data_IF_404141713130
#
_entry.id   IF_404141713130
#
_cell.length_a   1.000
_cell.length_b   1.000
_cell.length_c   1.000
_cell.angle_alpha   90.00
_cell.angle_beta   90.00
_cell.angle_gamma   90.00
#
_symmetry.space_group_name_H-M   'P 1'
#
loop_
_entity.id
_entity.type
_entity.pdbx_description
1 polymer ?
#
# COMPACT_ATOMS: atom_id res chain seq x y z
N UNK A 1 -22.84 -41.47 -20.45
CA UNK A 1 -21.69 -42.07 -19.09
C UNK A 1 -21.97 -43.53 -19.07
N UNK A 2 -22.64 -44.00 -20.32
CA UNK A 2 -22.62 -45.71 -19.52
C UNK A 2 -21.50 -46.87 -21.04
N UNK A 3 -21.08 -45.95 -21.25
CA UNK A 3 -20.20 -46.85 -22.34
C UNK A 3 -18.86 -46.80 -22.19
N UNK A 4 -18.36 -46.04 -20.92
CA UNK A 4 -16.66 -46.21 -20.93
C UNK A 4 -16.83 -47.25 -19.62
N UNK A 5 -17.96 -47.25 -18.81
CA UNK A 5 -17.88 -48.38 -17.97
C UNK A 5 -17.22 -50.10 -18.87
N UNK A 6 -18.32 -50.33 -19.77
CA UNK A 6 -18.32 -51.18 -20.23
C UNK A 6 -17.31 -51.06 -20.87
N UNK A 7 -16.11 -50.35 -21.43
CA UNK A 7 -15.15 -50.68 -22.25
C UNK A 7 -13.64 -50.91 -20.66
N UNK A 8 -14.15 -50.23 -19.67
CA UNK A 8 -13.11 -50.71 -18.97
C UNK A 8 -13.23 -52.06 -18.11
N UNK A 9 -14.51 -52.52 -18.25
CA UNK A 9 -15.14 -54.01 -17.54
C UNK A 9 -14.21 -55.03 -18.46
N UNK A 10 -14.03 -54.63 -20.34
CA UNK A 10 -14.00 -55.89 -21.39
C UNK A 10 -12.06 -55.46 -21.01
N UNK A 11 -11.44 -54.65 -20.58
CA UNK A 11 -10.17 -54.32 -20.38
C UNK A 11 -9.49 -55.48 -19.33
N UNK A 12 -10.46 -55.12 -18.21
CA UNK A 12 -10.61 -56.24 -16.59
C UNK A 12 -10.33 -57.38 -16.89
N UNK A 13 -11.49 -57.42 -17.95
CA UNK A 13 -11.17 -59.51 -18.29
C UNK A 13 -10.67 -59.59 -19.14
N UNK A 14 -9.67 -58.65 -20.17
CA UNK A 14 -8.41 -59.08 -20.77
C UNK A 14 -6.90 -59.48 -20.18
N UNK A 15 -7.56 -59.18 -18.99
CA UNK A 15 -5.44 -58.98 -18.21
C UNK A 15 -5.88 -60.43 -17.01
N UNK A 16 -6.77 -61.29 -17.40
CA UNK A 16 -7.05 -62.47 -16.56
C UNK A 16 -6.21 -63.46 -17.11
N UNK A 17 -6.01 -63.53 -18.24
CA UNK A 17 -5.52 -65.02 -19.15
C UNK A 17 -4.09 -65.31 -19.30
N UNK A 18 -3.38 -64.70 -18.39
CA UNK A 18 -2.04 -65.24 -18.56
C UNK A 18 -1.60 -66.12 -17.35
N UNK A 19 -1.21 -67.31 -17.75
CA UNK A 19 -0.79 -68.61 -16.38
C UNK A 19 0.13 -67.73 -15.80
N UNK A 20 0.52 -67.80 -14.32
CA UNK A 20 1.29 -67.52 -13.51
C UNK A 20 2.59 -68.66 -14.03
N UNK A 21 3.99 -68.07 -14.06
CA UNK A 21 5.41 -68.28 -14.00
C UNK A 21 5.64 -69.67 -12.72
N UNK A 22 5.69 -70.74 -13.10
CA UNK A 22 6.36 -71.74 -12.45
C UNK A 22 7.77 -70.48 -11.48
N UNK A 23 7.60 -70.66 -10.36
CA UNK A 23 9.24 -70.43 -9.68
C UNK A 23 9.73 -71.67 -9.61
N UNK A 24 10.92 -71.68 -10.24
CA UNK A 24 11.79 -72.95 -9.84
C UNK A 24 12.73 -72.72 -8.79
N UNK A 25 13.12 -72.04 -8.15
CA UNK A 25 13.56 -72.08 -6.89
C UNK A 25 13.13 -71.98 -5.65
N UNK A 26 11.32 -72.23 -6.01
CA UNK A 26 11.00 -72.80 -4.41
C UNK A 26 10.60 -73.71 -4.52
N UNK A 27 9.55 -74.26 -6.06
CA UNK A 27 9.28 -75.92 -6.57
C UNK A 27 7.91 -75.61 -6.12
N UNK A 28 7.14 -74.56 -6.07
CA UNK A 28 5.74 -73.96 -5.26
C UNK A 28 4.96 -73.10 -6.67
N UNK A 29 3.67 -73.67 -6.52
CA UNK A 29 2.77 -72.38 -7.52
C UNK A 29 2.44 -71.00 -6.52
N UNK A 30 2.81 -70.13 -7.26
CA UNK A 30 2.22 -69.27 -5.83
C UNK A 30 -0.04 -68.60 -5.91
N UNK A 31 -0.39 -68.72 -4.54
CA UNK A 31 -1.66 -68.23 -4.59
C UNK A 31 -2.08 -67.14 -5.08
N UNK A 32 -2.78 -66.21 -5.87
CA UNK A 32 -3.36 -65.38 -5.60
C UNK A 32 -4.41 -65.18 -4.88
N UNK A 33 -4.27 -64.29 -3.81
CA UNK A 33 -5.05 -62.68 -3.68
C UNK A 33 -4.81 -61.83 -2.31
N UNK A 34 -5.24 -60.78 -2.20
CA UNK A 34 -5.38 -59.92 -1.04
C UNK A 34 -3.68 -60.31 -0.19
N UNK A 35 -3.16 -59.16 -0.72
CA UNK A 35 -1.64 -58.16 0.50
C UNK A 35 -2.29 -57.47 0.67
N UNK A 36 -3.27 -56.99 1.69
CA UNK A 36 -3.69 -56.36 2.72
C UNK A 36 -2.83 -55.00 2.38
N UNK A 37 -3.39 -53.44 1.90
CA UNK A 37 -2.27 -52.11 1.45
C UNK A 37 -2.13 -52.17 3.34
N UNK A 38 -0.14 -52.69 3.02
CA UNK A 38 0.20 -52.30 3.93
C UNK A 38 0.20 -50.74 4.51
N UNK A 39 -0.38 -50.79 6.08
CA UNK A 39 -0.66 -49.63 6.83
C UNK A 39 0.96 -48.74 7.18
N UNK A 40 1.86 -49.32 6.28
CA UNK A 40 3.30 -48.84 6.20
C UNK A 40 3.59 -47.13 5.76
N UNK A 41 2.20 -47.12 4.24
CA UNK A 41 2.27 -45.79 4.05
C UNK A 41 1.57 -44.80 4.48
N UNK A 42 0.95 -45.07 5.67
CA UNK A 42 0.17 -44.06 6.18
C UNK A 42 0.72 -43.86 7.85
N UNK A 43 2.46 -44.08 7.82
CA UNK A 43 3.10 -43.83 9.13
C UNK A 43 3.28 -42.36 8.51
N UNK A 44 2.24 -41.18 9.21
CA UNK A 44 2.70 -39.75 9.52
C UNK A 44 4.31 -39.96 9.95
N UNK A 45 4.75 -38.79 8.95
CA UNK A 45 6.25 -38.92 9.03
C UNK A 45 6.96 -38.21 10.48
N UNK A 46 6.98 -38.74 11.33
CA UNK A 46 7.27 -38.03 12.82
C UNK A 46 7.68 -36.86 12.40
N UNK A 47 7.22 -35.87 13.10
CA UNK A 47 7.74 -34.80 12.26
C UNK A 47 8.98 -34.84 13.30
N UNK A 48 10.30 -34.10 12.77
CA UNK A 48 11.59 -33.91 12.99
C UNK A 48 11.63 -32.65 13.64
N UNK A 49 11.84 -32.75 14.92
CA UNK A 49 12.52 -31.77 15.84
C UNK A 49 12.71 -30.25 15.08
N UNK A 50 13.39 -30.56 14.28
CA UNK A 50 13.64 -29.23 13.26
C UNK A 50 12.54 -28.75 12.15
N UNK A 51 12.04 -30.10 11.71
CA UNK A 51 10.68 -29.53 11.42
C UNK A 51 9.48 -28.81 12.18
N UNK A 52 9.40 -29.02 13.33
CA UNK A 52 8.46 -28.49 14.02
C UNK A 52 8.97 -27.42 14.40
N UNK A 53 10.39 -26.70 14.76
CA UNK A 53 11.19 -25.26 14.67
C UNK A 53 10.80 -24.96 13.04
N UNK A 54 10.92 -25.13 11.83
CA UNK A 54 11.00 -24.28 10.77
C UNK A 54 9.03 -24.37 10.90
N UNK A 55 8.13 -24.68 11.39
CA UNK A 55 6.90 -24.39 11.26
C UNK A 55 6.64 -23.58 12.34
N UNK A 56 7.07 -23.80 13.73
CA UNK A 56 7.16 -22.44 14.56
C UNK A 56 7.84 -20.93 13.95
N UNK A 57 8.48 -20.75 12.71
CA UNK A 57 9.00 -20.14 12.26
C UNK A 57 8.54 -19.30 11.22
N UNK A 58 8.00 -20.27 10.19
CA UNK A 58 6.78 -19.70 9.29
C UNK A 58 5.80 -19.15 10.39
N UNK A 59 4.79 -19.64 11.00
CA UNK A 59 3.94 -19.11 11.92
C UNK A 59 4.31 -17.71 12.56
N UNK A 60 5.62 -17.69 13.03
CA UNK A 60 6.02 -16.45 13.21
C UNK A 60 6.14 -15.44 11.89
N UNK A 61 6.67 -15.81 11.06
CA UNK A 61 6.92 -15.13 9.69
C UNK A 61 4.94 -14.76 9.40
N UNK A 62 4.57 -15.72 9.36
CA UNK A 62 2.50 -14.96 9.16
C UNK A 62 2.39 -14.21 10.20
N UNK A 63 2.20 -14.65 11.07
CA UNK A 63 2.19 -13.48 12.43
C UNK A 63 2.30 -12.16 11.74
N UNK A 64 3.67 -12.20 11.69
CA UNK A 64 4.24 -10.67 11.53
C UNK A 64 4.02 -10.24 9.65
N UNK A 65 3.77 -10.90 8.98
CA UNK A 65 3.35 -10.48 7.38
C UNK A 65 1.84 -9.60 7.76
N UNK A 66 0.43 -10.43 8.54
CA UNK A 66 -0.40 -9.71 8.82
C UNK A 66 -0.65 -8.83 9.87
N UNK A 67 0.15 -8.46 10.72
CA UNK A 67 0.63 -7.51 11.17
C UNK A 67 1.06 -6.59 10.86
N UNK A 68 1.66 -6.28 9.57
CA UNK A 68 2.54 -5.57 8.56
C UNK A 68 1.17 -5.23 7.67
N UNK A 69 0.56 -6.07 6.97
CA UNK A 69 -0.26 -6.05 6.39
C UNK A 69 -1.71 -5.39 7.09
N UNK A 70 -1.94 -5.23 8.22
CA UNK A 70 -3.15 -5.01 9.23
C UNK A 70 -3.67 -3.66 8.56
N UNK A 71 -3.08 -2.29 8.44
CA UNK A 71 -3.16 -1.19 8.02
C UNK A 71 -4.15 -1.25 6.70
N UNK A 72 -3.12 -2.16 5.69
CA UNK A 72 -4.19 -2.08 4.38
C UNK A 72 -4.86 -2.82 3.91
N UNK A 73 -5.29 -4.00 5.01
CA UNK A 73 -6.55 -4.65 5.13
C UNK A 73 -7.78 -3.93 5.99
N UNK A 74 -7.10 -3.31 6.85
CA UNK A 74 -8.15 -2.06 7.17
C UNK A 74 -8.22 -1.24 6.37
N UNK A 75 -7.75 -0.66 5.62
CA UNK A 75 -7.44 0.31 4.67
C UNK A 75 -9.12 -0.27 3.35
N UNK A 76 -8.81 -1.62 2.98
CA UNK A 76 -9.21 -1.95 2.45
C UNK A 76 -11.08 -2.43 3.06
N UNK A 77 -11.23 -3.07 4.21
CA UNK A 77 -12.51 -3.14 4.52
C UNK A 77 -12.99 -2.60 5.25
N UNK A 78 -12.42 -1.12 5.21
CA UNK A 78 -13.08 -0.52 6.05
C UNK A 78 -13.31 1.42 4.92
N UNK A 79 -13.31 1.13 3.87
CA UNK A 79 -13.07 2.18 2.96
C UNK A 79 -14.11 2.86 3.07
N UNK A 80 -15.49 2.36 2.62
CA UNK A 80 -16.72 3.05 2.81
C UNK A 80 -17.51 3.23 4.04
N UNK A 81 -16.73 3.35 5.13
CA UNK A 81 -17.31 4.04 6.71
C UNK A 81 -15.98 4.89 6.78
N UNK A 82 -14.86 4.77 6.66
CA UNK A 82 -13.64 6.33 6.82
C UNK A 82 -13.60 7.42 5.85
N UNK A 83 -13.47 6.72 3.89
CA UNK A 83 -13.33 7.54 3.09
C UNK A 83 -15.05 7.90 2.62
N UNK A 84 -16.14 7.26 2.81
CA UNK A 84 -16.85 7.82 2.21
C UNK A 84 -17.21 9.19 1.84
N UNK A 85 -17.46 9.16 0.17
CA UNK A 85 -17.88 10.50 0.03
C UNK A 85 -19.23 11.26 0.68
N UNK A 86 -19.05 12.24 1.43
CA UNK A 86 -20.11 13.15 2.13
C UNK A 86 -20.49 14.48 1.67
N UNK A 87 -19.38 15.03 1.00
CA UNK A 87 -19.64 16.36 0.55
C UNK A 87 -20.65 16.09 -0.58
N UNK A 88 -21.99 16.65 -1.01
CA UNK A 88 -22.44 17.57 -1.73
C UNK A 88 -22.21 18.65 -2.10
N UNK A 89 -21.93 19.54 -3.43
CA UNK A 89 -21.88 20.71 -3.20
C UNK A 89 -23.26 21.25 -4.53
N UNK A 90 -23.75 22.23 -3.58
CA UNK A 90 -24.38 22.97 -4.46
C UNK A 90 -24.56 24.08 -5.41
N UNK A 91 -24.67 24.06 -6.58
CA UNK A 91 -24.32 25.15 -7.91
C UNK A 91 -25.26 26.48 -7.30
N UNK A 92 -26.17 26.62 -6.87
CA UNK A 92 -27.33 27.99 -6.88
C UNK A 92 -27.27 28.48 -5.49
N UNK A 93 -26.24 28.32 -4.49
CA UNK A 93 -25.91 28.85 -3.52
C UNK A 93 -25.86 30.15 -3.89
N UNK A 94 -26.03 31.29 -3.40
CA UNK A 94 -26.21 32.75 -3.26
C UNK A 94 -24.89 33.23 -2.74
N UNK A 95 -23.61 33.54 -3.16
CA UNK A 95 -22.83 33.94 -2.52
C UNK A 95 -23.08 34.90 -1.33
N UNK A 96 -23.29 34.37 -0.25
CA UNK A 96 -23.20 35.20 1.44
C UNK A 96 -22.32 36.05 1.08
N UNK A 97 -22.53 37.67 1.31
CA UNK A 97 -21.47 38.55 1.01
C UNK A 97 -21.07 38.51 2.39
N UNK A 98 -20.09 37.62 2.34
CA UNK A 98 -19.32 37.68 4.02
C UNK A 98 -18.41 38.36 3.81
N UNK A 99 -18.69 39.91 4.41
CA UNK A 99 -17.89 40.93 4.77
C UNK A 99 -17.37 40.43 6.28
N UNK A 100 -16.73 39.53 6.78
CA UNK A 100 -16.15 39.57 7.64
C UNK A 100 -14.70 38.64 7.47
N UNK A 101 -13.51 39.19 7.25
CA UNK A 101 -12.39 38.00 7.00
C UNK A 101 -12.07 37.17 8.22
N UNK A 102 -12.36 37.73 9.23
CA UNK A 102 -12.40 36.96 10.07
C UNK A 102 -12.83 35.79 11.01
N UNK A 103 -13.86 35.34 10.06
CA UNK A 103 -14.66 34.51 9.86
C UNK A 103 -14.46 33.21 9.45
N UNK A 104 -13.18 33.08 8.48
CA UNK A 104 -12.74 31.80 7.27
C UNK A 104 -12.26 31.08 8.68
N UNK A 105 -12.42 30.05 8.68
CA UNK A 105 -11.77 28.77 9.57
C UNK A 105 -10.91 27.84 8.25
N UNK A 106 -11.15 28.12 7.01
CA UNK A 106 -9.90 28.15 6.19
C UNK A 106 -9.93 29.04 5.22
N UNK A 107 -8.14 29.34 5.46
CA UNK A 107 -7.48 30.80 4.56
C UNK A 107 -7.84 30.34 3.54
N UNK A 108 -7.84 31.63 2.54
CA UNK A 108 -8.35 31.87 1.46
C UNK A 108 -6.56 32.18 1.02
N UNK A 109 -6.03 30.90 0.84
CA UNK A 109 -4.51 30.65 0.13
C UNK A 109 -4.70 29.27 -0.63
N UNK A 110 -4.01 29.66 -1.72
CA UNK A 110 -4.10 28.66 -2.98
C UNK A 110 -2.40 28.36 -3.00
N UNK A 111 -1.87 26.95 -2.60
CA UNK A 111 -0.82 26.53 -2.73
C UNK A 111 -0.76 25.12 -4.07
N UNK A 112 0.40 25.86 -4.49
CA UNK A 112 0.46 24.87 -5.83
C UNK A 112 2.29 24.60 -5.70
N UNK A 113 2.74 23.29 -6.13
CA UNK A 113 4.65 23.30 -5.69
C UNK A 113 4.95 22.86 -7.41
N UNK A 114 6.26 23.68 -7.53
CA UNK A 114 7.04 23.24 -8.64
C UNK A 114 8.00 23.30 -8.17
N UNK A 115 9.07 22.64 -9.35
CA UNK A 115 10.90 22.41 -8.80
C UNK A 115 11.47 23.97 -8.49
N UNK A 116 10.72 24.60 -9.88
CA UNK A 116 11.77 25.99 -9.71
C UNK A 116 10.42 26.97 -9.98
N UNK A 117 10.59 28.29 -9.77
CA UNK A 117 10.03 29.65 -10.37
C UNK A 117 9.81 29.62 -11.93
N UNK A 118 10.38 28.98 -12.98
CA UNK A 118 9.99 28.48 -14.01
C UNK A 118 8.95 27.14 -14.60
N UNK A 119 7.61 27.59 -14.98
CA UNK A 119 6.73 26.99 -14.86
C UNK A 119 6.96 26.31 -15.99
N UNK A 120 6.64 24.97 -16.00
CA UNK A 120 6.88 24.21 -17.63
C UNK A 120 5.86 24.48 -18.65
N UNK A 121 6.24 24.39 -19.71
CA UNK A 121 5.00 24.87 -20.72
C UNK A 121 3.54 24.36 -20.43
N UNK A 122 3.82 22.77 -20.02
CA UNK A 122 2.96 22.04 -20.10
C UNK A 122 1.57 22.31 -19.43
N UNK A 123 1.80 23.25 -18.01
CA UNK A 123 1.88 23.26 -16.93
C UNK A 123 1.24 25.36 -16.93
N UNK A 124 1.57 26.12 -17.85
CA UNK A 124 1.36 26.99 -17.85
C UNK A 124 -0.05 27.59 -18.11
N UNK A 125 -0.81 26.72 -18.49
CA UNK A 125 -2.06 26.90 -18.72
C UNK A 125 -2.64 26.46 -17.38
N UNK A 126 -2.76 25.47 -16.78
CA UNK A 126 -3.40 24.99 -15.75
C UNK A 126 -3.44 26.10 -14.53
N UNK A 127 -2.00 26.41 -14.50
CA UNK A 127 -1.49 27.22 -13.18
C UNK A 127 -2.39 28.78 -13.53
N UNK A 128 -2.51 29.31 -14.76
CA UNK A 128 -3.26 30.66 -14.83
C UNK A 128 -4.58 30.13 -14.97
N UNK A 129 -5.21 29.16 -15.23
CA UNK A 129 -6.63 28.99 -15.07
C UNK A 129 -6.88 29.26 -13.02
N UNK A 130 -6.15 28.76 -12.64
CA UNK A 130 -6.50 28.16 -10.79
C UNK A 130 -6.17 29.56 -10.11
N UNK A 131 -4.96 30.37 -10.93
CA UNK A 131 -4.88 31.96 -10.34
C UNK A 131 -5.74 32.61 -10.75
N UNK A 132 -6.23 32.61 -11.69
CA UNK A 132 -7.92 33.01 -12.07
C UNK A 132 -8.97 32.99 -11.65
N UNK A 133 -8.91 31.69 -11.59
CA UNK A 133 -10.35 31.29 -10.66
C UNK A 133 -10.28 31.74 -9.12
N UNK A 134 -9.39 31.60 -8.43
CA UNK A 134 -8.75 31.55 -7.20
C UNK A 134 -8.25 33.24 -6.58
N UNK A 135 -8.41 34.25 -7.97
CA UNK A 135 -8.25 35.44 -7.67
C UNK A 135 -8.36 36.30 -6.67
N UNK A 136 -9.20 36.16 -5.70
CA UNK A 136 -9.76 36.42 -4.37
C UNK A 136 -8.73 35.72 -3.50
N UNK A 137 -7.96 34.98 -3.90
CA UNK A 137 -6.78 34.33 -2.91
C UNK A 137 -5.24 34.70 -2.73
N UNK A 138 -4.52 34.19 -1.52
CA UNK A 138 -3.33 34.40 -1.77
C UNK A 138 -3.23 33.47 -2.65
N UNK A 139 -1.85 33.42 -3.56
CA UNK A 139 -1.40 32.40 -4.26
C UNK A 139 0.19 32.78 -4.07
N UNK A 140 0.31 31.33 -2.85
CA UNK A 140 2.06 30.72 -2.88
C UNK A 140 2.36 29.85 -3.77
N UNK A 141 3.38 29.60 -4.57
CA UNK A 141 3.91 29.26 -5.17
C UNK A 141 5.08 28.26 -4.45
N UNK A 142 5.48 27.33 -3.84
CA UNK A 142 6.47 26.63 -3.28
C UNK A 142 7.22 25.73 -4.24
N UNK A 143 8.48 26.23 -4.24
CA UNK A 143 9.48 26.09 -5.22
C UNK A 143 10.76 24.90 -4.54
N UNK A 144 11.08 24.02 -4.66
CA UNK A 144 12.40 23.29 -4.11
C UNK A 144 13.29 24.17 -3.02
N UNK A 145 13.56 25.43 -3.65
CA UNK A 145 14.33 26.12 -2.56
C UNK A 145 13.57 26.84 -1.46
N UNK A 146 12.39 27.38 -1.84
CA UNK A 146 11.91 27.61 -1.05
C UNK A 146 10.94 26.84 0.08
N UNK A 147 10.47 25.81 -0.34
CA UNK A 147 10.35 24.49 0.98
C UNK A 147 11.11 24.45 1.47
N UNK A 148 12.38 24.18 1.10
CA UNK A 148 13.25 23.64 2.07
C UNK A 148 14.13 24.91 2.78
N UNK A 149 13.55 25.96 2.39
CA UNK A 149 13.97 27.34 3.37
C UNK A 149 13.23 27.40 4.33
N UNK A 150 11.82 27.18 4.39
CA UNK A 150 10.40 27.29 4.97
C UNK A 150 10.24 25.99 6.02
N UNK A 151 11.15 25.07 5.55
CA UNK A 151 11.23 23.50 6.27
C UNK A 151 12.82 23.63 7.38
N UNK A 152 13.29 24.45 6.71
CA UNK A 152 14.54 25.00 7.58
C UNK A 152 14.52 25.87 8.94
N UNK A 153 13.49 26.85 8.90
CA UNK A 153 13.07 27.68 9.56
C UNK A 153 11.73 26.84 10.90
N UNK A 154 11.01 26.39 9.87
CA UNK A 154 9.83 25.78 11.18
C UNK A 154 9.35 24.91 11.29
N UNK A 155 10.54 23.82 10.74
CA UNK A 155 10.45 22.45 10.86
C UNK A 155 11.89 21.83 10.52
N UNK A 156 13.03 22.03 11.10
CA UNK A 156 14.22 21.82 11.28
C UNK A 156 14.63 19.88 11.14
N UNK A 157 13.47 19.74 12.38
CA UNK A 157 13.79 18.34 12.32
C UNK A 157 13.58 17.15 10.99
N UNK A 158 12.98 17.82 9.92
CA UNK A 158 12.51 17.15 8.86
C UNK A 158 13.40 17.32 7.55
N UNK A 159 14.59 17.73 7.97
CA UNK A 159 15.15 18.39 6.59
C UNK A 159 15.94 17.37 6.17
N UNK A 160 16.66 16.63 7.18
CA UNK A 160 17.64 15.08 6.80
C UNK A 160 16.51 14.01 6.11
N UNK A 161 15.20 14.13 6.35
CA UNK A 161 14.58 13.16 5.21
C UNK A 161 13.88 14.07 3.90
N UNK A 162 13.60 15.45 3.97
CA UNK A 162 13.84 15.99 2.93
C UNK A 162 14.83 16.14 1.54
N UNK A 163 16.17 16.29 2.16
CA UNK A 163 17.11 16.41 1.44
C UNK A 163 17.45 14.78 0.71
N UNK A 164 17.19 13.96 1.64
CA UNK A 164 17.33 12.05 1.66
C UNK A 164 15.91 11.50 0.64
N UNK A 165 15.36 12.31 -0.27
CA UNK A 165 13.76 11.49 -1.10
C UNK A 165 14.94 11.36 -2.17
N UNK A 166 14.50 10.26 -2.52
CA UNK A 166 14.93 9.32 -3.99
C UNK A 166 14.26 10.59 -4.84
N UNK A 167 12.79 10.82 -5.00
CA UNK A 167 12.46 11.17 -6.28
C UNK A 167 11.91 12.81 -5.48
N UNK A 168 12.18 14.35 -6.54
CA UNK A 168 11.22 15.03 -6.38
C UNK A 168 9.68 15.21 -6.59
N UNK A 169 9.08 13.99 -6.96
CA UNK A 169 8.02 14.48 -6.40
C UNK A 169 7.56 13.83 -4.88
N UNK A 170 8.21 12.93 -3.77
CA UNK A 170 8.23 12.76 -2.82
C UNK A 170 8.52 13.92 -2.16
N UNK A 171 9.47 15.52 -2.94
CA UNK A 171 9.29 16.72 -1.71
C UNK A 171 7.50 17.39 -1.92
N UNK A 172 7.54 17.36 -3.21
CA UNK A 172 6.47 17.55 -3.64
C UNK A 172 4.95 17.41 -2.72
N UNK A 173 5.10 15.73 -2.52
CA UNK A 173 4.39 15.21 -1.85
C UNK A 173 4.47 15.58 -0.12
N UNK A 174 5.50 15.84 0.08
CA UNK A 174 5.84 16.07 1.63
C UNK A 174 5.41 17.53 2.05
N UNK A 175 5.68 18.66 1.05
CA UNK A 175 5.82 20.01 1.66
C UNK A 175 4.04 20.47 1.49
N UNK A 176 3.67 19.70 0.50
CA UNK A 176 1.84 20.12 0.77
C UNK A 176 0.96 19.95 2.38
N UNK A 177 1.36 18.87 2.85
CA UNK A 177 1.31 18.60 4.04
C UNK A 177 1.49 19.75 4.94
N UNK A 178 2.72 20.02 4.65
CA UNK A 178 3.41 21.24 5.99
C UNK A 178 2.82 22.22 5.85
N UNK A 179 2.67 22.64 4.96
CA UNK A 179 2.02 24.26 4.12
C UNK A 179 0.35 24.50 4.19
N UNK A 180 -0.01 23.41 4.27
CA UNK A 180 -1.96 23.03 4.96
C UNK A 180 -1.81 23.23 6.13
N UNK A 181 -0.82 22.60 6.86
CA UNK A 181 -0.84 22.15 8.33
C UNK A 181 -0.28 23.96 8.92
N UNK A 182 0.48 24.32 8.36
CA UNK A 182 1.18 26.32 8.86
C UNK A 182 0.28 26.75 8.19
N UNK A 183 -0.31 27.01 7.31
CA UNK A 183 -1.22 28.11 6.46
C UNK A 183 -2.55 28.00 6.34
N UNK A 184 -2.72 26.52 6.44
CA UNK A 184 -4.49 26.37 6.03
C UNK A 184 -4.51 26.51 4.56
N UNK A 185 -5.63 26.81 3.83
CA UNK A 185 -5.73 27.11 2.66
C UNK A 185 -6.16 25.82 1.46
N UNK A 186 -6.62 26.11 0.58
CA UNK A 186 -6.02 25.02 -0.51
C UNK A 186 -4.56 24.78 -0.95
N UNK A 187 -4.66 23.03 -1.58
CA UNK A 187 -3.41 22.39 -2.34
C UNK A 187 -3.77 22.11 -3.46
N UNK A 188 -3.43 22.52 -4.66
CA UNK A 188 -3.29 21.68 -5.98
C UNK A 188 -2.36 21.56 -6.79
N UNK A 189 -2.38 20.59 -7.47
CA UNK A 189 -1.47 20.24 -8.25
C UNK A 189 -1.49 20.94 -9.68
N UNK A 190 -0.15 20.79 -10.28
CA UNK A 190 0.13 21.82 -11.07
C UNK A 190 -0.32 21.35 -12.85
N UNK A 191 -0.73 20.31 -12.94
CA UNK A 191 -1.26 19.84 -13.76
C UNK A 191 -3.09 19.36 -13.80
N UNK A 192 -3.92 20.64 -12.85
CA UNK A 192 -5.37 20.54 -12.60
C UNK A 192 -5.78 21.95 -13.37
N UNK A 193 -6.57 21.87 -14.22
CA UNK A 193 -7.20 22.69 -14.97
C UNK A 193 -8.24 23.43 -14.25
N UNK A 194 -8.24 24.86 -13.43
CA UNK A 194 -9.36 24.97 -12.79
C UNK A 194 -10.70 26.18 -13.58
N UNK A 195 -11.82 25.37 -13.45
CA UNK A 195 -12.84 25.96 -14.37
C UNK A 195 -13.42 27.03 -13.63
N UNK A 196 -13.78 26.79 -12.46
CA UNK A 196 -14.24 27.53 -11.33
C UNK A 196 -13.57 27.40 -10.23
N UNK A 197 -13.77 28.81 -9.28
CA UNK A 197 -13.24 28.63 -7.60
C UNK A 197 -14.36 27.71 -6.50
N UNK A 198 -13.56 26.50 -6.25
CA UNK A 198 -13.94 25.14 -4.91
C UNK A 198 -14.90 26.11 -4.41
N UNK A 199 -16.18 26.84 -3.84
CA UNK A 199 -16.86 26.77 -2.59
C UNK A 199 -16.88 26.27 -1.65
N UNK A 200 -15.92 27.29 -1.12
CA UNK A 200 -14.74 26.30 0.67
C UNK A 200 -15.79 26.64 1.59
N UNK A 201 -17.18 28.10 1.37
CA UNK A 201 -18.14 28.10 2.33
C UNK A 201 -19.49 27.43 2.33
N UNK A 202 -18.90 26.05 1.55
CA UNK A 202 -20.36 24.79 1.51
C UNK A 202 -19.49 24.02 2.43
N UNK A 203 -18.35 23.61 2.56
CA UNK A 203 -17.52 22.42 3.71
C UNK A 203 -17.44 23.46 4.83
N UNK A 204 -17.01 24.40 4.84
CA UNK A 204 -17.23 25.39 6.49
C UNK A 204 -18.15 24.62 7.03
N UNK A 205 -18.20 24.11 8.32
CA UNK A 205 -18.95 23.84 8.99
C UNK A 205 -18.78 24.70 10.54
N UNK A 206 -19.80 25.65 11.18
CA UNK A 206 -20.01 25.97 11.81
C UNK A 206 -19.42 25.18 13.22
N UNK A 207 -19.90 24.00 13.17
CA UNK A 207 -19.42 23.26 14.53
C UNK A 207 -18.24 22.44 14.62
N UNK A 208 -17.49 22.43 13.66
CA UNK A 208 -16.35 21.91 14.04
C UNK A 208 -15.00 22.73 14.11
N UNK A 209 -13.97 22.64 15.03
CA UNK A 209 -13.00 23.00 15.70
C UNK A 209 -12.01 23.18 14.26
N UNK A 210 -11.91 22.49 13.42
CA UNK A 210 -11.58 22.11 12.60
C UNK A 210 -12.00 21.72 11.11
N UNK A 211 -11.18 21.77 9.68
CA UNK A 211 -11.84 21.01 8.80
C UNK A 211 -10.63 20.72 8.14
N UNK A 212 -10.98 19.80 6.91
CA UNK A 212 -9.68 19.31 6.08
C UNK A 212 -11.02 18.50 5.18
N UNK A 213 -10.92 18.79 4.12
CA UNK A 213 -11.38 18.09 2.96
C UNK A 213 -10.75 17.40 1.78
N UNK A 214 -10.72 15.79 1.74
CA UNK A 214 -9.78 15.06 0.60
C UNK A 214 -10.90 14.74 -0.38
N UNK A 215 -10.36 14.28 -1.69
CA UNK A 215 -10.59 13.92 -2.83
C UNK A 215 -10.64 12.18 -2.57
N UNK A 216 -11.71 11.71 -2.86
CA UNK A 216 -12.11 9.65 -3.17
C UNK A 216 -10.86 9.71 -4.29
N UNK A 217 -10.44 8.63 -3.98
CA UNK A 217 -9.42 7.87 -4.94
C UNK A 217 -9.92 6.45 -5.27
N UNK A 218 -9.83 5.51 -6.39
CA UNK A 218 -10.20 4.43 -6.33
C UNK A 218 -8.68 4.18 -6.47
N UNK A 219 -9.07 2.64 -5.90
CA UNK A 219 -10.09 1.46 -5.40
C UNK A 219 -10.38 2.09 -4.01
N UNK A 220 -9.79 2.61 -2.92
CA UNK A 220 -9.63 3.09 -1.76
C UNK A 220 -8.60 4.31 -0.96
N UNK A 221 -9.60 4.70 -0.46
CA UNK A 221 -8.90 5.53 0.08
C UNK A 221 -8.73 7.14 -0.47
N UNK A 222 -8.13 8.22 0.02
CA UNK A 222 -7.73 9.61 -0.79
C UNK A 222 -6.51 9.89 -1.60
N UNK A 223 -6.59 10.90 -2.50
CA UNK A 223 -5.63 11.53 -3.05
C UNK A 223 -5.13 13.02 -2.60
N UNK A 224 -3.99 13.31 -2.84
CA UNK A 224 -3.22 14.34 -2.25
C UNK A 224 -3.36 15.20 -3.35
N UNK A 225 -3.48 15.03 -4.19
CA UNK A 225 -3.78 16.32 -5.64
C UNK A 225 -4.07 17.10 -5.12
N UNK A 226 -5.52 17.32 -4.45
CA UNK A 226 -6.60 18.19 -4.02
C UNK A 226 -6.95 18.01 -2.83
N UNK A 227 -6.21 19.06 -2.11
CA UNK A 227 -6.67 19.09 -0.63
C UNK A 227 -7.44 20.15 0.05
N UNK A 228 -8.04 20.36 1.06
CA UNK A 228 -8.07 21.78 2.08
C UNK A 228 -7.93 21.66 3.28
N UNK A 229 -7.54 22.43 4.01
CA UNK A 229 -7.39 22.03 5.69
C UNK A 229 -7.66 23.60 6.05
N UNK A 230 -8.10 23.94 7.02
CA UNK A 230 -7.85 24.94 8.49
C UNK A 230 -6.10 24.93 8.72
N UNK A 231 -6.45 26.15 9.32
CA UNK A 231 -4.71 25.91 9.86
C UNK A 231 -4.65 24.63 11.39
N UNK A 232 -3.33 24.20 11.37
CA UNK A 232 -3.06 23.05 12.45
C UNK A 232 -4.17 21.87 12.05
N UNK A 233 -4.87 21.99 11.28
CA UNK A 233 -5.41 20.15 11.36
C UNK A 233 -4.86 19.04 11.85
N UNK A 234 -5.23 18.12 13.02
CA UNK A 234 -4.70 17.08 13.57
C UNK A 234 -4.07 16.30 12.39
N UNK A 235 -5.61 15.78 11.57
CA UNK A 235 -4.81 14.79 10.81
C UNK A 235 -3.60 14.91 10.14
N UNK A 236 -3.63 16.01 8.90
CA UNK A 236 -2.01 16.42 8.60
C UNK A 236 -1.19 16.70 9.69
N UNK A 237 -0.70 16.89 11.16
CA UNK A 237 0.32 16.93 11.97
C UNK A 237 0.54 15.46 11.95
N UNK A 238 -0.33 14.49 11.63
CA UNK A 238 -0.57 13.44 11.87
C UNK A 238 0.33 12.88 10.95
N UNK A 239 0.14 13.37 9.17
CA UNK A 239 1.08 13.12 8.20
C UNK A 239 2.32 13.56 8.60
N UNK A 240 2.35 14.70 8.99
CA UNK A 240 3.55 15.31 9.16
C UNK A 240 4.59 14.76 10.03
N UNK A 241 4.16 13.84 10.79
CA UNK A 241 4.79 13.35 12.27
C UNK A 241 5.08 11.89 11.47
N UNK A 242 4.41 11.37 10.79
CA UNK A 242 4.90 10.07 9.97
C UNK A 242 5.85 9.99 8.90
N UNK A 243 6.28 11.21 7.97
CA UNK A 243 6.52 11.14 6.85
C UNK A 243 7.98 10.23 7.02
N UNK A 244 9.25 10.75 7.96
CA UNK A 244 10.22 10.23 8.32
C UNK A 244 9.77 8.48 8.29
N UNK A 245 9.49 8.13 9.07
CA UNK A 245 8.66 6.66 9.32
C UNK A 245 8.79 5.88 8.19
N UNK A 246 8.36 6.13 7.17
CA UNK A 246 7.69 6.05 6.06
C UNK A 246 8.73 5.68 4.77
N UNK A 247 9.46 7.73 4.91
CA UNK A 247 10.82 7.65 4.07
C UNK A 247 11.61 6.25 4.65
N UNK A 248 12.06 6.01 5.90
CA UNK A 248 13.14 5.18 6.40
C UNK A 248 12.86 3.59 5.42
N UNK A 249 11.08 3.18 5.81
CA UNK A 249 11.09 1.94 5.40
C UNK A 249 11.44 1.74 4.13
N UNK A 250 10.99 2.97 3.07
CA UNK A 250 10.84 2.44 1.62
C UNK A 250 11.91 3.03 1.17
N UNK A 251 13.14 4.23 1.88
CA UNK A 251 14.21 4.65 0.98
C UNK A 251 15.42 3.06 0.52
N UNK A 252 15.50 2.12 1.09
CA UNK A 252 16.34 1.14 0.28
C UNK A 252 15.95 0.26 -0.73
N UNK A 253 14.38 0.55 -0.76
CA UNK A 253 14.25 -0.34 -2.48
C UNK A 253 13.52 1.04 -3.12
N UNK A 254 13.56 2.14 -2.76
CA UNK A 254 13.08 3.05 -3.96
C UNK A 254 13.70 3.17 -5.21
N UNK A 255 14.53 2.99 -5.39
CA UNK A 255 15.05 2.97 -6.91
C UNK A 255 14.52 1.41 -7.57
N UNK A 256 14.38 0.40 -6.85
CA UNK A 256 13.97 -0.72 -7.40
C UNK A 256 12.71 -0.75 -7.63
N UNK A 257 11.88 -0.65 -6.81
CA UNK A 257 10.09 0.32 -7.35
C UNK A 257 9.56 1.23 -7.04
N UNK A 258 10.22 2.30 -7.81
CA UNK A 258 9.61 3.53 -7.84
C UNK A 258 8.44 4.12 -7.34
N UNK A 259 7.48 3.87 -8.31
CA UNK A 259 6.25 4.02 -8.23
C UNK A 259 5.38 3.41 -6.31
N UNK A 260 5.36 2.21 -6.23
CA UNK A 260 5.16 1.64 -4.48
C UNK A 260 6.11 2.68 -3.76
N UNK A 261 7.41 3.36 -3.89
CA UNK A 261 8.30 4.08 -2.80
C UNK A 261 7.46 5.65 -2.78
N UNK A 262 7.29 6.15 -4.00
CA UNK A 262 6.40 7.32 -3.98
C UNK A 262 5.28 7.01 -3.42
N UNK A 263 3.83 6.47 -3.43
CA UNK A 263 2.72 5.91 -3.33
C UNK A 263 2.79 5.80 -1.84
N UNK A 264 3.83 4.91 -1.00
CA UNK A 264 3.94 4.75 0.22
C UNK A 264 4.58 5.26 1.14
N UNK A 265 5.54 6.33 0.76
CA UNK A 265 6.72 7.05 1.20
C UNK A 265 5.76 8.64 1.76
N UNK A 266 5.07 9.18 0.88
CA UNK A 266 4.59 10.43 0.76
C UNK A 266 3.24 10.47 -0.24
N UNK A 267 3.17 9.89 -1.07
CA UNK A 267 2.06 9.96 -2.01
C UNK A 267 0.41 9.37 -1.58
N UNK A 268 -0.73 9.43 -2.29
CA UNK A 268 -1.76 9.02 -1.96
C UNK A 268 -1.71 8.19 -0.55
N UNK A 269 -1.41 6.58 -1.12
CA UNK A 269 -1.44 5.74 0.02
C UNK A 269 -0.87 5.96 0.97
N UNK A 270 0.29 6.95 1.62
CA UNK A 270 0.53 7.42 2.59
C UNK A 270 -0.74 7.64 3.23
N UNK A 271 -1.25 8.92 2.43
CA UNK A 271 -1.39 10.42 3.16
C UNK A 271 -3.15 9.49 3.45
N UNK A 272 -3.30 7.93 2.60
CA UNK A 272 -4.93 7.27 3.30
C UNK A 272 -4.54 6.51 4.36
N UNK A 273 -3.42 5.87 4.79
CA UNK A 273 -3.18 5.33 5.94
C UNK A 273 -3.28 5.83 7.13
N UNK A 274 -2.76 6.99 6.78
CA UNK A 274 -2.31 8.36 7.94
C UNK A 274 -3.82 8.89 8.25
N UNK A 275 -4.54 9.27 7.47
CA UNK A 275 -6.05 9.67 7.91
C UNK A 275 -6.91 8.37 8.07
N UNK A 276 -6.54 7.38 7.83
CA UNK A 276 -6.97 6.36 8.32
C UNK A 276 -6.89 5.88 9.65
N UNK A 277 -5.37 6.22 9.75
CA UNK A 277 -5.02 6.21 11.56
C UNK A 277 -5.36 6.91 12.43
N UNK A 278 -5.71 8.25 12.10
CA UNK A 278 -6.03 9.43 12.60
C UNK A 278 -7.87 9.25 12.52
N UNK A 279 -8.51 8.57 11.89
CA UNK A 279 -10.30 8.56 11.78
C UNK A 279 -10.64 7.16 12.59
N UNK A 280 -9.73 6.54 12.70
CA UNK A 280 -9.25 4.83 13.93
C UNK A 280 -10.01 5.56 15.36
N UNK A 281 -8.98 6.70 15.39
CA UNK A 281 -9.32 6.79 16.90
C UNK A 281 -10.28 8.17 17.44
N UNK A 282 -11.15 8.64 16.28
CA UNK A 282 -11.92 9.59 16.55
C UNK A 282 -13.27 9.50 17.13
N UNK A 283 -13.99 10.01 18.07
CA UNK A 283 -15.41 9.25 18.94
C UNK A 283 -15.98 9.33 18.11
N UNK A 284 -16.32 10.23 16.55
CA UNK A 284 -17.36 9.83 15.79
C UNK A 284 -16.30 9.19 14.60
N UNK A 285 -17.27 8.12 13.65
CA UNK A 285 -17.09 8.19 11.94
C UNK A 285 -18.43 8.22 11.67
N UNK A 286 -18.69 8.94 10.71
CA UNK A 286 -17.59 10.04 10.04
C UNK A 286 -17.22 10.95 10.96
N UNK A 287 -16.04 11.87 10.88
CA UNK A 287 -15.83 12.99 11.71
C UNK A 287 -16.09 14.32 11.29
N UNK A 288 -16.60 14.98 12.26
CA UNK A 288 -16.73 16.24 11.14
C UNK A 288 -15.85 17.42 11.23
N UNK A 289 -14.72 16.77 11.71
CA UNK A 289 -13.27 17.33 11.15
C UNK A 289 -13.01 16.89 9.66
N UNK A 290 -12.72 15.57 9.10
CA UNK A 290 -11.99 15.42 7.58
C UNK A 290 -13.70 14.89 7.10
N UNK A 291 -13.89 15.31 5.70
CA UNK A 291 -15.08 15.12 5.03
C UNK A 291 -14.15 14.78 3.43
N UNK A 292 -15.07 13.84 3.10
CA UNK A 292 -14.55 13.50 1.92
C UNK A 292 -15.26 13.71 0.48
N UNK A 293 -15.11 14.10 -0.52
CA UNK A 293 -15.22 14.23 -1.95
C UNK A 293 -14.97 13.50 -2.82
N UNK A 294 -16.61 13.45 -3.73
CA UNK A 294 -15.74 12.41 -4.82
C UNK A 294 -15.41 13.07 -6.16
N UNK A 295 -14.97 12.53 -6.83
CA UNK A 295 -14.26 13.28 -8.33
C UNK A 295 -15.67 14.19 -9.18
N UNK A 296 -16.49 13.23 -8.98
CA UNK A 296 -17.89 13.66 -9.79
C UNK A 296 -18.08 15.09 -9.08
N UNK A 297 -18.23 15.34 -8.43
CA UNK A 297 -18.56 16.26 -7.72
C UNK A 297 -17.74 17.52 -7.58
N UNK A 298 -16.72 17.67 -8.03
CA UNK A 298 -15.05 18.48 -8.54
C UNK A 298 -15.10 18.54 -9.62
N UNK A 299 -15.59 17.80 -11.23
CA UNK A 299 -15.75 17.80 -12.34
C UNK A 299 -15.76 19.80 -12.82
N UNK A 300 -17.01 20.06 -12.23
CA UNK A 300 -17.42 21.53 -12.59
C UNK A 300 -16.47 22.78 -11.95
N UNK A 301 -15.57 22.21 -11.04
CA UNK A 301 -14.36 23.49 -10.36
C UNK A 301 -13.23 23.39 -10.94
N UNK A 302 -12.87 21.58 -11.62
CA UNK A 302 -11.73 21.42 -11.87
C UNK A 302 -11.64 20.52 -12.81
N UNK A 303 -10.34 20.02 -13.50
CA UNK A 303 -10.02 19.03 -14.23
C UNK A 303 -8.77 18.43 -14.50
N UNK A 304 -8.44 17.58 -14.32
CA UNK A 304 -7.61 16.88 -14.06
C UNK A 304 -6.57 16.42 -15.41
N UNK A 305 -5.25 17.10 -16.00
CA UNK A 305 -4.60 17.02 -17.35
C UNK A 305 -4.04 16.05 -17.32
N UNK A 306 -4.03 14.99 -16.19
CA UNK A 306 -3.11 13.70 -16.38
C UNK A 306 -1.88 13.78 -17.03
N UNK A 307 -1.07 13.90 -16.00
CA UNK A 307 -0.02 14.54 -16.51
C UNK A 307 1.23 13.52 -16.09
N UNK A 308 2.21 13.28 -17.00
CA UNK A 308 3.05 11.83 -17.68
C UNK A 308 3.82 11.62 -16.65
N UNK A 309 3.99 12.26 -15.44
CA UNK A 309 4.67 12.03 -14.10
C UNK A 309 4.39 10.40 -13.54
N UNK A 310 3.50 9.68 -13.63
CA UNK A 310 3.03 8.29 -13.44
C UNK A 310 2.86 7.21 -14.51
N UNK A 311 3.94 7.66 -15.52
CA UNK A 311 3.66 6.44 -16.88
C UNK A 311 5.19 5.83 -17.21
N UNK A 312 5.67 5.50 -15.81
CA UNK A 312 7.09 4.90 -15.97
C UNK A 312 6.61 3.40 -16.05
N UNK A 313 7.66 2.52 -16.29
CA UNK A 313 7.27 0.98 -17.18
C UNK A 313 6.75 0.78 -16.03
N UNK A 314 7.23 0.69 -14.51
CA UNK A 314 6.88 0.12 -13.23
C UNK A 314 5.43 0.54 -13.01
N UNK A 315 4.78 1.22 -13.34
CA UNK A 315 3.18 2.35 -12.97
C UNK A 315 2.73 1.31 -14.35
N UNK A 316 2.67 1.69 -15.29
CA UNK A 316 2.20 -0.02 -16.58
C UNK A 316 1.87 -0.88 -16.41
N UNK A 317 3.20 -1.82 -15.60
CA UNK A 317 2.82 -2.50 -15.43
C UNK A 317 2.27 -2.84 -13.84
N UNK A 318 1.86 -2.50 -12.93
CA UNK A 318 1.36 -1.88 -11.98
C UNK A 318 -0.33 -2.03 -12.15
N UNK A 319 -0.72 -1.30 -13.66
CA UNK A 319 -1.90 -0.88 -13.49
C UNK A 319 -2.55 -2.05 -14.46
N UNK A 320 -1.45 -2.46 -15.14
CA UNK A 320 -1.78 -3.75 -16.23
C UNK A 320 -2.35 -4.56 -15.22
N UNK A 321 -1.47 -5.07 -14.19
CA UNK A 321 -1.83 -6.17 -12.72
C UNK A 321 -3.05 -6.07 -11.90
N UNK A 322 -3.41 -4.48 -11.95
CA UNK A 322 -4.46 -3.94 -11.59
C UNK A 322 -5.72 -4.82 -11.98
N UNK A 323 -5.60 -4.64 -13.37
CA UNK A 323 -6.99 -5.01 -14.44
C UNK A 323 -7.08 -6.61 -14.52
N UNK A 324 -6.17 -7.08 -13.87
CA UNK A 324 -5.95 -8.77 -13.68
C UNK A 324 -6.12 -9.82 -12.37
N UNK A 325 -6.73 -9.56 -11.15
CA UNK A 325 -6.94 -9.42 -10.32
C UNK A 325 -6.46 -11.27 -9.61
N UNK A 326 -6.84 -11.90 -10.48
CA UNK A 326 -6.36 -13.16 -10.79
C UNK A 326 -5.12 -13.50 -10.63
N UNK A 327 -4.08 -12.77 -11.80
CA UNK A 327 -2.69 -12.93 -12.36
C UNK A 327 -2.13 -12.18 -10.74
N UNK A 328 -2.25 -10.86 -10.29
CA UNK A 328 -2.10 -10.73 -8.86
C UNK A 328 -1.77 -11.84 -8.18
N UNK A 329 -3.46 -12.34 -7.73
CA UNK A 329 -3.47 -13.35 -6.22
C UNK A 329 -2.35 -14.66 -6.92
N UNK A 330 -2.34 -14.71 -7.75
CA UNK A 330 -1.76 -16.30 -8.88
C UNK A 330 0.07 -15.68 -8.10
N UNK A 331 0.22 -14.89 -8.98
CA UNK A 331 1.88 -14.19 -8.89
C UNK A 331 2.03 -14.18 -7.62
N UNK A 332 1.03 -13.76 -6.73
CA UNK A 332 1.14 -13.68 -4.62
C UNK A 332 1.22 -15.07 -4.01
N UNK A 333 0.75 -15.46 -4.59
CA UNK A 333 0.89 -16.85 -4.12
C UNK A 333 2.00 -17.73 -4.37
N UNK A 334 1.86 -17.66 -5.55
CA UNK A 334 3.69 -18.15 -5.91
C UNK A 334 4.85 -17.98 -5.59
N UNK A 335 4.85 -16.14 -5.38
CA UNK A 335 5.65 -15.84 -5.16
C UNK A 335 5.71 -15.79 -3.61
N UNK A 336 4.77 -15.96 -2.45
CA UNK A 336 4.90 -16.59 -1.33
C UNK A 336 5.71 -17.56 -0.90
N UNK A 337 4.93 -19.07 -1.89
CA UNK A 337 5.44 -19.94 -1.59
C UNK A 337 7.13 -20.49 -1.52
N UNK A 338 7.32 -19.81 -2.90
CA UNK A 338 8.97 -19.68 -3.24
C UNK A 338 9.68 -19.23 -2.53
N UNK A 339 8.98 -17.61 -1.78
CA UNK A 339 9.82 -17.11 -0.76
C UNK A 339 10.40 -18.66 0.55
N UNK A 340 9.22 -18.88 1.09
CA UNK A 340 8.88 -19.74 2.79
C UNK A 340 10.15 -20.79 1.74
N UNK A 341 9.71 -21.73 0.63
CA UNK A 341 10.61 -22.94 0.11
C UNK A 341 11.78 -22.74 0.36
N UNK A 342 12.53 -21.27 -0.12
CA UNK A 342 14.10 -20.79 -0.58
C UNK A 342 14.40 -20.47 0.70
N UNK A 343 13.51 -19.82 2.28
CA UNK A 343 13.60 -19.54 3.27
C UNK A 343 13.81 -21.24 4.05
N UNK A 344 12.80 -21.81 4.07
CA UNK A 344 13.40 -22.83 4.41
C UNK A 344 14.38 -23.54 4.24
N UNK A 345 14.91 -23.92 2.75
CA UNK A 345 16.18 -24.09 2.79
C UNK A 345 17.28 -23.93 3.25
N UNK A 346 17.52 -22.69 3.04
CA UNK A 346 18.45 -21.58 3.94
C UNK A 346 18.43 -21.91 5.71
N UNK A 347 17.84 -22.13 5.99
CA UNK A 347 17.29 -22.36 7.45
C UNK A 347 17.77 -23.71 7.46
N UNK A 348 17.35 -25.01 6.29
CA UNK A 348 17.83 -26.19 6.74
C UNK A 348 19.36 -26.47 6.35
N UNK A 349 19.80 -25.72 6.19
CA UNK A 349 21.23 -25.70 5.75
C UNK A 349 22.48 -24.91 6.38
N UNK A 350 21.17 -23.99 7.04
CA UNK A 350 22.41 -23.07 8.58
C UNK A 350 22.22 -24.31 9.34
N UNK A 351 20.84 -24.83 9.63
CA UNK A 351 20.83 -25.80 10.70
C UNK A 351 21.44 -27.19 10.93
N UNK A 352 22.05 -27.54 9.56
CA UNK A 352 23.15 -28.70 9.63
C UNK A 352 24.35 -28.61 9.52
N UNK A 353 24.93 -26.82 9.03
CA UNK A 353 25.66 -26.52 9.16
C UNK A 353 26.25 -26.37 10.99
N UNK A 354 25.39 -26.13 11.54
CA UNK A 354 25.34 -26.10 13.04
C UNK A 354 25.48 -27.33 14.00
N UNK A 355 24.82 -28.38 13.65
CA UNK A 355 24.59 -29.98 13.67
C UNK A 355 25.78 -30.32 13.58
N UNK A 356 26.63 -30.14 12.65
CA UNK A 356 27.85 -30.51 12.20
C UNK A 356 29.07 -29.97 12.96
N UNK A 357 28.88 -28.60 13.32
CA UNK A 357 29.87 -28.13 14.53
C UNK A 357 29.88 -28.64 15.50
N UNK A 358 28.52 -28.86 16.25
CA UNK A 358 28.62 -29.38 17.57
C UNK A 358 28.94 -30.65 17.55
N UNK A 359 28.60 -31.58 16.32
CA UNK A 359 28.95 -32.98 16.80
C UNK A 359 30.51 -33.00 16.65
N UNK A 360 30.83 -32.44 15.75
CA UNK A 360 32.23 -32.24 15.76
C UNK A 360 33.01 -32.12 17.33
N UNK A 361 32.76 -31.03 17.88
CA UNK A 361 32.80 -30.64 19.03
C UNK A 361 32.92 -31.29 20.00
N UNK A 362 31.64 -32.12 20.13
CA UNK A 362 31.52 -32.97 21.18
C UNK A 362 32.19 -34.54 21.18
N UNK A 363 32.53 -34.60 19.55
CA UNK A 363 33.70 -35.78 19.01
C UNK A 363 35.05 -35.49 20.14
N UNK A 364 35.41 -34.60 19.97
CA UNK A 364 36.48 -33.60 20.13
C UNK A 364 36.96 -33.81 21.56
N UNK A 365 35.67 -33.67 22.55
CA UNK A 365 35.45 -33.53 23.82
C UNK A 365 35.29 -34.62 24.79
N UNK A 366 34.84 -35.84 23.70
CA UNK A 366 34.91 -37.11 23.86
C UNK A 366 36.27 -38.43 23.94
N UNK A 367 37.00 -37.72 23.29
CA UNK A 367 38.36 -37.99 22.73
C UNK A 367 39.22 -37.57 24.10
N UNK A 368 39.34 -36.58 24.66
CA UNK A 368 39.70 -35.79 25.53
C UNK A 368 39.96 -35.90 26.85
N UNK A 369 38.87 -37.06 26.89
CA UNK A 369 38.27 -37.71 28.32
C UNK A 369 38.64 -38.76 28.27
N UNK A 370 39.21 -39.25 26.80
CA UNK A 370 39.74 -40.81 26.80
C UNK A 370 41.00 -40.69 26.98
N UNK A 371 41.89 -39.69 26.93
CA UNK A 371 43.46 -39.45 27.22
C UNK A 371 43.33 -39.01 28.90
#
# INVERSE_FOLDING_TARGET
>A
MITIWQYLRRLATSLVNYDAPYDEERLEWEPRFFRGWSRKYLKSARLGRAAVYLLLIDLVIFGLLLHTLHPLITLLRRNEVLFRPQVTLTRHGTPRIFNRPDRYKVPRILHQTCANETIPDAWVHSQRSCINAYSDFEYKLWTDERARDFLSSEYPWFLDTWDNYAFPIQRADSIRYFVLYHYGGIYLDMDTFCNEAFPIHQIESDTAAHTALFEATLPTGVTNDFMISSVRHPAFAAAISQLPGFHRITRLWARLQPYCAIMISSGPLFLSLVVEDYLLVQPLIPSPTVKVISSSQLIPYMTDLESATWHREDAQAFMWLGDKPWAWFGLGVVGLVACIYVLNRVLLVVWRAFLGTVHSTSYLTKVAKLL
#
